data_IF_055973058949
#
_entry.id   IF_055973058949
#
_cell.length_a   1.000
_cell.length_b   1.000
_cell.length_c   1.000
_cell.angle_alpha   90.00
_cell.angle_beta   90.00
_cell.angle_gamma   90.00
#
_symmetry.space_group_name_H-M   'P 1'
#
loop_
_entity.id
_entity.type
_entity.pdbx_description
1 polymer ?
#
# COMPACT_ATOMS: atom_id res chain seq x y z
N UNK A 1 -25.62 17.17 16.57
CA UNK A 1 -25.01 16.85 17.63
C UNK A 1 -24.07 16.58 17.55
N UNK A 2 -22.87 17.24 17.76
CA UNK A 2 -21.61 16.96 17.88
C UNK A 2 -20.75 15.75 17.61
N UNK A 3 -20.13 15.59 16.29
CA UNK A 3 -19.02 14.45 15.91
C UNK A 3 -17.77 15.15 16.06
N UNK A 4 -18.29 16.71 16.34
CA UNK A 4 -16.43 16.84 16.11
C UNK A 4 -15.73 17.48 17.68
N UNK A 5 -16.69 17.57 18.78
CA UNK A 5 -16.03 17.62 20.00
C UNK A 5 -14.69 17.54 20.04
N UNK A 6 -14.67 15.82 20.25
CA UNK A 6 -13.37 15.14 20.93
C UNK A 6 -12.33 15.47 19.50
N UNK A 7 -12.40 15.49 18.68
CA UNK A 7 -12.07 15.70 17.36
C UNK A 7 -10.86 16.82 17.35
N UNK A 8 -11.32 18.53 17.97
CA UNK A 8 -10.43 19.94 17.77
C UNK A 8 -9.11 19.18 19.24
N UNK A 9 -9.48 18.68 20.30
CA UNK A 9 -8.98 18.59 21.27
C UNK A 9 -7.29 17.93 20.28
N UNK A 10 -7.79 16.59 20.34
CA UNK A 10 -6.87 15.47 19.78
C UNK A 10 -6.39 16.51 18.57
N UNK A 11 -6.54 17.69 17.80
CA UNK A 11 -5.89 18.48 16.96
C UNK A 11 -4.97 19.25 17.16
N UNK A 12 -5.31 19.88 18.26
CA UNK A 12 -4.50 20.82 18.89
C UNK A 12 -3.20 20.28 19.70
N UNK A 13 -3.78 18.99 20.27
CA UNK A 13 -2.50 18.77 20.93
C UNK A 13 -1.36 18.09 20.01
N UNK A 14 -1.79 17.37 18.85
CA UNK A 14 -1.08 17.05 17.57
C UNK A 14 -0.29 17.95 16.99
N UNK A 15 -1.06 19.29 16.23
CA UNK A 15 -0.28 20.37 16.00
C UNK A 15 0.89 20.94 16.70
N UNK A 16 0.62 20.87 18.29
CA UNK A 16 1.35 21.15 19.37
C UNK A 16 2.65 20.29 19.26
N UNK A 17 2.64 19.23 19.28
CA UNK A 17 3.80 18.22 18.75
C UNK A 17 3.92 18.44 17.64
N UNK A 18 3.53 18.47 16.55
CA UNK A 18 4.52 18.73 15.46
C UNK A 18 5.37 20.09 15.49
N UNK A 19 4.72 20.79 16.31
CA UNK A 19 6.07 22.29 16.21
C UNK A 19 7.04 22.20 17.58
N UNK A 20 6.85 21.10 18.74
CA UNK A 20 7.99 20.65 19.67
C UNK A 20 8.64 20.81 18.66
N UNK A 21 9.20 20.16 17.52
CA UNK A 21 9.87 19.57 16.90
C UNK A 21 10.82 20.69 15.84
N UNK A 22 10.30 21.60 15.83
CA UNK A 22 10.17 23.13 15.12
C UNK A 22 11.11 23.92 15.56
N UNK A 23 12.09 24.43 15.29
CA UNK A 23 12.88 25.69 16.15
C UNK A 23 12.09 27.30 16.37
N UNK A 24 11.16 27.25 15.85
CA UNK A 24 10.10 28.04 16.14
C UNK A 24 8.59 28.01 14.94
N UNK A 25 7.63 28.18 16.15
CA UNK A 25 6.27 28.94 15.46
C UNK A 25 5.95 29.54 14.54
N UNK A 26 6.81 30.78 14.98
CA UNK A 26 6.95 31.79 13.99
C UNK A 26 7.31 31.80 12.15
N UNK A 27 8.59 30.07 12.36
CA UNK A 27 9.13 29.90 11.42
C UNK A 27 8.01 29.36 10.76
N UNK A 28 7.35 28.60 11.21
CA UNK A 28 6.22 27.34 10.42
C UNK A 28 5.22 28.30 10.07
N UNK A 29 4.70 29.41 10.60
CA UNK A 29 3.85 30.27 10.58
C UNK A 29 3.65 30.69 9.46
N UNK A 30 4.80 31.34 8.75
CA UNK A 30 5.62 31.52 7.55
C UNK A 30 5.94 30.98 6.09
N UNK A 31 6.00 29.28 6.14
CA UNK A 31 6.00 28.57 5.34
C UNK A 31 4.71 28.09 5.20
N UNK A 32 3.92 27.93 6.01
CA UNK A 32 2.39 27.22 5.80
C UNK A 32 1.47 28.63 5.25
N UNK A 33 2.37 29.84 5.13
CA UNK A 33 1.14 31.24 5.03
C UNK A 33 0.14 31.60 5.56
N UNK A 34 -0.17 31.25 7.33
CA UNK A 34 -1.17 31.21 7.96
C UNK A 34 -0.28 32.45 9.31
N UNK A 35 -1.29 33.16 9.29
CA UNK A 35 -1.49 34.50 10.19
C UNK A 35 -0.73 33.64 11.81
N UNK A 36 -0.10 34.01 12.44
CA UNK A 36 0.19 33.79 13.80
C UNK A 36 -0.52 33.81 14.78
N UNK A 37 -1.43 34.89 14.98
CA UNK A 37 -2.38 34.73 15.76
C UNK A 37 -3.77 33.50 15.07
N UNK A 38 -4.00 33.54 14.25
CA UNK A 38 -4.90 32.32 13.65
C UNK A 38 -4.28 30.97 14.10
N UNK A 39 -3.05 31.10 13.61
CA UNK A 39 -2.73 29.49 14.24
C UNK A 39 -2.48 28.97 15.53
N UNK A 40 -1.94 30.48 16.58
CA UNK A 40 -2.09 30.54 17.68
C UNK A 40 -3.87 29.74 18.55
N UNK A 41 -4.25 29.95 17.64
CA UNK A 41 -6.17 29.07 17.86
C UNK A 41 -6.66 28.28 17.67
N UNK A 42 -5.49 27.54 16.70
CA UNK A 42 -5.64 26.42 16.64
C UNK A 42 -5.01 25.23 17.33
N UNK A 43 -3.75 25.68 17.95
CA UNK A 43 -2.69 25.25 19.07
C UNK A 43 -3.44 25.15 20.36
N UNK A 44 -4.33 26.47 20.65
CA UNK A 44 -5.15 25.74 21.42
C UNK A 44 -6.41 25.63 21.59
N UNK A 45 -6.79 24.71 20.53
CA UNK A 45 -7.71 24.48 20.09
C UNK A 45 -9.20 24.96 20.40
N UNK A 46 -9.01 26.66 20.42
CA UNK A 46 -9.95 27.48 20.44
C UNK A 46 -10.78 27.24 18.98
N UNK A 47 -9.93 27.03 17.52
CA UNK A 47 -10.79 27.03 16.63
C UNK A 47 -10.16 25.81 15.47
N UNK A 48 -10.94 25.17 14.91
CA UNK A 48 -10.69 24.17 13.76
C UNK A 48 -10.21 24.77 12.61
N UNK A 49 -9.02 24.76 11.81
CA UNK A 49 -8.94 25.41 10.76
C UNK A 49 -9.58 24.74 9.54
N UNK A 50 -9.64 25.93 8.62
CA UNK A 50 -10.60 25.57 7.44
C UNK A 50 -9.86 24.20 6.69
N UNK A 51 -10.98 23.42 5.84
CA UNK A 51 -10.47 22.22 5.03
C UNK A 51 -8.95 23.36 4.20
N UNK A 52 -8.58 24.32 3.75
CA UNK A 52 -7.64 24.76 3.09
C UNK A 52 -6.28 24.87 3.56
N UNK A 53 -6.98 25.05 5.21
CA UNK A 53 -5.67 25.43 5.81
C UNK A 53 -5.23 24.03 6.46
N UNK A 54 -5.91 23.14 6.22
CA UNK A 54 -5.49 22.18 7.03
C UNK A 54 -4.67 20.84 6.17
N UNK A 55 -5.59 21.24 4.96
CA UNK A 55 -4.41 20.74 3.93
C UNK A 55 -3.06 21.38 3.64
N UNK A 56 -3.00 22.17 3.77
CA UNK A 56 -1.40 22.80 3.53
C UNK A 56 -0.84 22.85 4.91
N UNK A 57 -1.53 23.03 6.24
CA UNK A 57 -0.83 22.14 7.38
C UNK A 57 -0.08 20.68 7.24
N UNK A 58 -0.97 20.01 6.85
CA UNK A 58 -0.81 18.40 6.49
C UNK A 58 0.01 18.09 5.74
N UNK A 59 0.12 18.57 4.09
CA UNK A 59 1.29 18.89 3.21
C UNK A 59 2.41 19.50 3.70
N UNK A 60 2.67 20.42 4.14
CA UNK A 60 4.23 21.20 5.61
C UNK A 60 4.54 20.11 5.67
N UNK A 61 3.67 19.51 6.94
CA UNK A 61 4.35 18.38 7.69
C UNK A 61 4.23 16.80 7.11
N UNK A 62 3.65 17.43 5.78
CA UNK A 62 3.87 15.84 4.93
C UNK A 62 3.19 14.37 5.18
N UNK A 63 2.25 14.96 6.13
CA UNK A 63 0.97 14.21 6.73
C UNK A 63 -0.28 14.01 5.84
N UNK A 64 -1.19 13.59 6.12
CA UNK A 64 -2.73 13.46 5.52
C UNK A 64 -3.38 14.20 6.43
N UNK A 65 -4.64 14.98 6.09
CA UNK A 65 -5.25 15.27 7.34
C UNK A 65 -6.14 14.51 8.39
N UNK A 66 -6.34 13.27 7.77
CA UNK A 66 -6.77 12.30 8.90
C UNK A 66 -5.64 12.03 10.31
N UNK A 67 -4.87 12.23 9.85
CA UNK A 67 -3.85 11.75 10.62
C UNK A 67 -3.27 12.90 11.76
N UNK A 68 -4.06 14.36 11.25
CA UNK A 68 -4.00 15.42 12.25
C UNK A 68 -4.57 15.32 13.45
N UNK A 69 -5.45 13.86 13.12
CA UNK A 69 -6.87 14.33 14.20
C UNK A 69 -6.78 12.80 14.76
N UNK A 70 -6.11 11.88 14.38
CA UNK A 70 -5.47 10.41 15.32
C UNK A 70 -5.26 10.81 16.74
N UNK A 71 -5.35 9.72 17.26
CA UNK A 71 -5.30 9.41 19.21
C UNK A 71 -3.77 10.04 19.31
N UNK A 72 -3.49 11.50 19.95
CA UNK A 72 -2.40 11.92 20.56
C UNK A 72 -1.58 11.42 20.84
N UNK A 73 -1.98 10.18 21.41
CA UNK A 73 -0.65 9.01 21.87
C UNK A 73 0.22 7.83 20.83
N UNK A 74 -0.85 7.65 20.19
CA UNK A 74 -0.31 7.06 18.40
C UNK A 74 0.42 8.00 17.46
N UNK A 75 -0.24 9.26 17.61
CA UNK A 75 0.39 10.32 16.97
C UNK A 75 1.80 10.85 17.40
N UNK A 76 1.65 10.73 18.56
CA UNK A 76 3.32 10.97 19.44
C UNK A 76 4.17 9.85 18.91
N UNK A 77 3.63 8.22 18.75
CA UNK A 77 4.46 7.43 18.68
C UNK A 77 5.03 7.46 17.21
N UNK A 78 4.19 7.97 16.21
CA UNK A 78 4.75 8.41 14.89
C UNK A 78 5.22 9.25 14.35
N UNK A 79 5.40 10.52 15.49
CA UNK A 79 6.17 11.70 15.16
C UNK A 79 7.81 11.52 15.95
N UNK A 80 7.65 11.08 17.34
CA UNK A 80 9.05 10.61 17.84
C UNK A 80 9.53 9.67 17.55
N UNK A 81 8.59 8.53 16.99
CA UNK A 81 9.69 7.39 16.18
C UNK A 81 10.36 7.82 14.93
N UNK A 82 10.52 8.91 14.81
CA UNK A 82 11.69 9.40 13.99
C UNK A 82 11.55 9.39 12.54
N UNK A 83 10.18 9.12 12.03
CA UNK A 83 9.84 8.06 11.15
C UNK A 83 9.75 9.71 10.12
N UNK A 84 8.76 10.84 10.87
CA UNK A 84 8.65 11.72 9.91
C UNK A 84 10.14 12.99 9.52
N UNK A 85 10.99 12.80 10.57
CA UNK A 85 12.22 13.45 10.75
C UNK A 85 12.75 12.93 9.28
N UNK A 86 13.08 10.96 9.43
CA UNK A 86 13.69 10.29 8.34
C UNK A 86 13.14 10.61 6.74
N UNK A 87 11.66 10.85 6.77
CA UNK A 87 11.09 10.94 5.48
C UNK A 87 11.48 12.40 4.98
N UNK A 88 11.51 12.94 5.89
CA UNK A 88 12.10 14.72 5.56
C UNK A 88 13.12 15.03 5.41
N UNK A 89 14.08 14.31 6.02
CA UNK A 89 15.25 13.74 5.07
C UNK A 89 15.95 13.44 4.38
N UNK A 90 15.39 12.30 3.92
CA UNK A 90 15.44 11.19 2.98
C UNK A 90 14.70 12.01 1.65
N UNK A 91 13.75 12.67 1.72
CA UNK A 91 13.58 13.39 0.43
C UNK A 91 14.11 14.80 0.24
N UNK A 92 15.49 14.82 0.93
CA UNK A 92 16.81 15.81 0.64
C UNK A 92 17.96 15.27 0.19
N UNK A 93 17.74 13.96 0.24
CA UNK A 93 18.45 13.18 0.03
C UNK A 93 18.82 13.30 -1.61
N UNK A 94 20.07 13.67 -2.24
CA UNK A 94 19.98 13.65 -3.93
C UNK A 94 19.51 12.24 -4.77
N UNK A 95 20.38 11.40 -3.73
CA UNK A 95 19.89 9.83 -4.37
C UNK A 95 18.28 9.13 -4.05
N UNK A 96 17.72 9.93 -3.23
CA UNK A 96 16.12 9.85 -2.72
C UNK A 96 15.46 10.06 -4.05
N UNK A 97 16.10 12.02 -4.31
CA UNK A 97 15.70 12.47 -5.77
C UNK A 97 15.62 11.61 -7.26
N UNK A 98 16.58 11.21 -6.57
CA UNK A 98 16.80 10.18 -7.89
C UNK A 98 16.13 8.97 -8.29
N UNK A 99 16.08 8.25 -6.95
CA UNK A 99 15.17 6.96 -7.11
C UNK A 99 13.68 7.21 -7.41
N UNK A 100 13.66 8.33 -6.95
CA UNK A 100 11.74 8.87 -7.04
C UNK A 100 11.51 9.10 -8.34
N UNK A 101 12.72 10.07 -9.27
CA UNK A 101 12.59 10.31 -10.89
C UNK A 101 12.46 9.56 -11.47
N UNK A 102 13.44 8.23 -11.24
CA UNK A 102 13.03 6.84 -11.76
C UNK A 102 11.81 6.13 -11.76
N UNK A 103 11.31 6.43 -10.87
CA UNK A 103 9.72 5.73 -10.45
C UNK A 103 8.84 6.44 -11.55
N UNK A 104 9.30 7.64 -11.48
CA UNK A 104 7.99 8.47 -12.33
C UNK A 104 8.11 8.13 -13.60
N UNK A 105 7.36 7.96 -13.86
CA UNK A 105 6.65 7.04 -15.29
C UNK A 105 6.06 8.44 -16.09
N UNK A 106 7.17 8.39 -17.34
CA UNK A 106 6.50 9.77 -18.26
C UNK A 106 5.47 8.88 -19.27
N UNK A 107 4.74 9.84 -19.47
CA UNK A 107 3.23 9.29 -20.59
C UNK A 107 3.89 8.23 -21.46
N UNK A 108 4.67 7.36 -21.69
CA UNK A 108 4.92 5.74 -22.33
C UNK A 108 3.83 4.92 -22.47
N UNK A 109 3.91 5.08 -23.93
CA UNK A 109 2.71 3.60 -24.44
C UNK A 109 2.90 2.34 -23.95
N UNK A 110 3.98 2.13 -22.56
CA UNK A 110 3.54 0.88 -21.99
C UNK A 110 2.81 0.69 -20.53
N UNK A 111 2.28 1.91 -20.82
CA UNK A 111 0.84 2.24 -19.03
C UNK A 111 -0.16 1.55 -19.92
N UNK A 112 -0.58 1.35 -21.17
CA UNK A 112 -1.82 0.87 -21.53
C UNK A 112 -1.83 -0.92 -21.33
N UNK A 113 -0.85 -1.18 -21.34
CA UNK A 113 -0.97 -2.31 -21.74
C UNK A 113 -0.25 -3.62 -20.00
N UNK A 114 -0.08 -2.18 -18.87
CA UNK A 114 -0.35 -2.98 -17.71
C UNK A 114 -1.34 -2.09 -16.72
N UNK A 115 -1.85 -1.88 -17.44
CA UNK A 115 -3.09 -0.99 -15.86
C UNK A 115 -4.59 -1.87 -16.40
N UNK A 116 -5.18 -1.90 -15.12
CA UNK A 116 -5.83 -2.75 -15.06
C UNK A 116 -5.97 -3.39 -13.53
N UNK A 117 -7.00 -4.76 -13.96
CA UNK A 117 -7.00 -5.36 -12.86
C UNK A 117 -6.37 -7.24 -13.63
N UNK A 118 -6.06 -8.04 -12.40
CA UNK A 118 -5.58 -8.99 -12.96
C UNK A 118 -5.91 -10.20 -11.69
N UNK A 119 -6.15 -11.36 -11.56
CA UNK A 119 -6.57 -12.50 -10.87
C UNK A 119 -5.10 -12.32 -10.51
N UNK A 120 -4.51 -12.57 -9.20
CA UNK A 120 -3.24 -13.10 -8.72
C UNK A 120 -2.90 -14.48 -7.77
N UNK A 121 -2.22 -15.14 -8.81
CA UNK A 121 -2.48 -16.73 -8.09
C UNK A 121 -1.02 -17.25 -7.80
N UNK A 122 -1.09 -17.60 -6.73
CA UNK A 122 0.39 -18.22 -5.58
C UNK A 122 -0.06 -19.18 -4.58
N UNK A 123 0.93 -20.40 -4.50
CA UNK A 123 0.10 -20.70 -3.46
C UNK A 123 0.19 -20.37 -2.34
N UNK A 124 -0.72 -20.69 -1.16
CA UNK A 124 -1.44 -20.07 0.04
C UNK A 124 0.33 -20.08 1.36
N UNK A 125 0.01 -18.88 2.27
CA UNK A 125 1.06 -19.54 3.19
C UNK A 125 0.32 -19.56 4.38
N UNK A 126 -1.40 -19.58 3.95
CA UNK A 126 -1.90 -20.26 5.92
C UNK A 126 -2.60 -21.65 5.19
N UNK A 127 -2.89 -21.87 4.13
CA UNK A 127 -3.72 -23.09 3.59
C UNK A 127 -2.87 -24.11 2.50
N UNK A 128 -1.37 -24.68 3.20
CA UNK A 128 -0.59 -25.27 2.68
C UNK A 128 -0.31 -26.40 1.57
N UNK A 129 -0.12 -26.07 0.32
CA UNK A 129 -0.57 -27.17 -1.18
C UNK A 129 -1.45 -26.36 -1.48
N UNK A 130 -2.32 -24.71 -1.01
CA UNK A 130 -3.79 -24.68 -1.70
C UNK A 130 -3.28 -23.46 -2.67
N UNK A 131 -3.40 -23.30 -4.06
CA UNK A 131 -3.66 -21.70 -4.36
C UNK A 131 -4.42 -20.81 -4.48
N UNK A 132 -3.88 -19.48 -3.86
CA UNK A 132 -4.77 -18.91 -3.65
C UNK A 132 -4.96 -17.52 -5.02
N UNK A 133 -6.11 -17.28 -5.14
CA UNK A 133 -6.67 -16.56 -6.11
C UNK A 133 -6.72 -14.84 -5.30
N UNK A 134 -5.99 -13.95 -5.94
CA UNK A 134 -6.29 -13.06 -4.77
C UNK A 134 -6.72 -11.53 -6.49
N UNK A 135 -7.37 -10.47 -5.80
CA UNK A 135 -7.75 -9.79 -6.96
C UNK A 135 -6.33 -8.51 -6.76
N UNK A 136 -5.71 -8.18 -8.07
CA UNK A 136 -4.57 -7.21 -7.78
C UNK A 136 -4.82 -6.08 -8.72
N UNK A 137 -4.54 -5.03 -8.66
CA UNK A 137 -4.66 -3.74 -9.66
C UNK A 137 -3.78 -2.62 -9.65
N UNK A 138 -2.98 -2.79 -11.14
CA UNK A 138 -2.84 -1.48 -11.63
C UNK A 138 -2.96 -0.29 -11.68
N UNK A 139 -2.99 0.60 -11.30
CA UNK A 139 -3.42 2.10 -11.79
C UNK A 139 -2.30 3.08 -11.65
N UNK A 140 -2.52 3.96 -12.42
CA UNK A 140 -2.35 5.13 -12.02
C UNK A 140 -2.64 6.34 -11.63
N UNK A 141 -1.41 6.89 -10.55
CA UNK A 141 -1.99 8.12 -9.97
C UNK A 141 -0.91 8.98 -10.09
N UNK A 142 -1.36 10.17 -10.68
CA UNK A 142 -0.60 11.08 -11.29
C UNK A 142 0.43 10.82 -11.86
N UNK A 143 2.11 11.09 -11.21
CA UNK A 143 2.89 10.45 -11.94
C UNK A 143 3.52 9.30 -11.74
N UNK A 144 2.90 8.35 -11.04
CA UNK A 144 3.64 6.98 -10.13
C UNK A 144 2.45 6.02 -11.23
N UNK A 145 3.26 5.10 -11.12
CA UNK A 145 2.42 2.91 -11.36
C UNK A 145 2.00 2.79 -9.60
N UNK A 146 0.32 2.49 -9.07
CA UNK A 146 0.61 2.40 -7.94
C UNK A 146 -0.32 1.01 -8.44
N UNK A 147 -0.49 -0.16 -7.35
CA UNK A 147 -1.23 -0.68 -7.58
C UNK A 147 -1.86 -1.46 -5.46
N UNK A 148 -2.92 -2.10 -5.78
CA UNK A 148 -3.40 -2.10 -4.52
C UNK A 148 -3.99 -4.08 -4.77
N UNK A 149 -3.85 -4.98 -3.88
CA UNK A 149 -4.41 -6.26 -3.74
C UNK A 149 -4.82 -6.64 -2.77
N UNK A 150 -6.18 -7.51 -2.99
CA UNK A 150 -7.13 -8.03 -1.74
C UNK A 150 -6.75 -9.68 -1.72
N UNK A 151 -6.74 -10.01 -0.69
CA UNK A 151 -6.92 -11.58 -0.39
C UNK A 151 -7.72 -11.88 0.69
N UNK A 152 -8.30 -12.68 0.59
CA UNK A 152 -9.32 -13.77 1.01
C UNK A 152 -9.38 -14.97 1.17
N UNK A 153 -9.42 -15.78 2.40
CA UNK A 153 -9.03 -16.96 3.19
C UNK A 153 -10.49 -17.12 3.50
N UNK A 154 -10.87 -18.48 3.49
CA UNK A 154 -11.97 -19.15 4.07
C UNK A 154 -11.64 -19.01 5.74
N UNK A 155 -13.08 -19.27 6.33
CA UNK A 155 -12.46 -20.07 7.68
C UNK A 155 -12.30 -21.31 7.74
N UNK A 156 -11.19 -22.03 8.62
CA UNK A 156 -11.02 -23.28 8.75
C UNK A 156 -12.54 -24.29 9.11
N UNK A 157 -13.56 -23.39 10.21
CA UNK A 157 -14.35 -24.18 10.80
C UNK A 157 -15.53 -24.34 9.52
N UNK A 158 -15.67 -22.75 8.91
CA UNK A 158 -16.77 -22.47 8.11
C UNK A 158 -16.38 -22.39 6.58
N UNK A 159 -16.30 -22.85 5.68
CA UNK A 159 -15.70 -23.03 4.57
C UNK A 159 -16.49 -21.62 3.88
N UNK A 160 -17.83 -21.63 4.19
CA UNK A 160 -18.78 -20.32 3.39
C UNK A 160 -18.70 -19.13 3.97
N UNK A 161 -17.95 -19.19 5.18
CA UNK A 161 -17.50 -17.59 5.98
C UNK A 161 -15.59 -17.16 5.17
N UNK A 162 -15.24 -15.84 4.95
CA UNK A 162 -14.61 -15.27 4.74
C UNK A 162 -14.06 -14.73 6.07
N UNK A 163 -13.27 -15.32 6.88
CA UNK A 163 -12.35 -15.01 8.09
C UNK A 163 -10.80 -13.84 8.14
N UNK A 164 -10.32 -14.12 7.22
CA UNK A 164 -9.50 -13.06 7.11
C UNK A 164 -9.18 -12.11 5.59
N UNK A 165 -9.30 -11.33 5.60
CA UNK A 165 -9.14 -10.18 4.46
C UNK A 165 -7.82 -9.11 4.45
N UNK A 166 -7.14 -9.36 3.39
CA UNK A 166 -5.75 -8.59 3.57
C UNK A 166 -5.70 -7.67 2.57
N UNK A 167 -5.51 -6.52 3.12
CA UNK A 167 -5.40 -5.68 1.63
C UNK A 167 -4.16 -4.94 1.34
N UNK A 168 -3.47 -5.26 0.28
CA UNK A 168 -2.00 -4.29 0.57
C UNK A 168 -2.06 -2.99 -0.80
N UNK A 169 -1.01 -2.62 -0.33
CA UNK A 169 -0.97 -0.90 -1.03
C UNK A 169 0.48 -1.22 -1.66
N UNK A 170 0.89 -0.55 -2.80
CA UNK A 170 2.39 -0.51 -2.87
C UNK A 170 2.74 0.21 -4.22
N UNK A 171 3.90 0.43 -4.84
CA UNK A 171 4.00 1.11 -5.96
C UNK A 171 4.81 -0.09 -7.53
N UNK A 172 4.75 0.54 -8.24
CA UNK A 172 5.25 -0.60 -9.80
C UNK A 172 6.01 0.46 -9.99
N UNK A 173 7.09 -0.40 -10.38
CA UNK A 173 8.78 0.37 -10.97
C UNK A 173 8.69 -0.34 -12.28
N UNK A 174 8.47 -0.15 -13.34
CA UNK A 174 8.67 -0.38 -14.89
C UNK A 174 10.10 -0.79 -15.02
N UNK A 175 11.26 -1.80 -15.11
CA UNK A 175 12.46 -1.55 -15.31
C UNK A 175 12.67 -2.78 -16.57
N UNK A 176 13.22 -2.01 -17.93
CA UNK A 176 13.64 -3.24 -18.97
C UNK A 176 12.55 -3.96 -18.95
N UNK A 177 11.42 -4.42 -19.84
CA UNK A 177 10.31 -5.11 -19.72
C UNK A 177 9.86 -5.60 -18.35
N UNK A 178 10.23 -5.32 -17.43
CA UNK A 178 10.04 -6.02 -16.00
C UNK A 178 9.48 -5.29 -15.01
N UNK A 179 7.82 -5.59 -14.48
CA UNK A 179 7.06 -4.86 -13.60
C UNK A 179 7.79 -5.34 -12.01
N UNK A 180 8.51 -3.91 -11.62
CA UNK A 180 8.65 -4.16 -10.16
C UNK A 180 7.96 -4.17 -9.10
N UNK A 181 7.55 -4.44 -7.77
CA UNK A 181 6.20 -3.92 -7.14
C UNK A 181 7.35 -4.05 -5.71
N UNK A 182 6.80 -3.35 -4.74
CA UNK A 182 7.18 -3.32 -3.39
C UNK A 182 5.64 -2.68 -3.17
N UNK A 183 5.32 -3.23 -1.58
CA UNK A 183 4.13 -3.01 -1.23
C UNK A 183 3.49 -3.43 0.90
N UNK A 184 2.99 -2.73 0.86
CA UNK A 184 2.94 -3.15 2.68
C UNK A 184 1.14 -3.48 2.77
N UNK A 185 1.02 -4.22 3.98
CA UNK A 185 -0.45 -5.21 4.29
C UNK A 185 -0.50 -3.92 5.39
N UNK A 186 -1.92 -3.21 4.77
CA UNK A 186 -2.49 -1.80 5.13
C UNK A 186 -3.28 -1.64 6.40
N UNK A 187 -3.43 -2.71 7.28
CA UNK A 187 -3.89 -2.37 8.76
C UNK A 187 -2.62 -2.75 9.88
N UNK A 188 -1.80 -3.93 9.47
CA UNK A 188 -0.65 -4.18 10.53
C UNK A 188 0.05 -3.67 10.30
N UNK A 189 0.68 -2.99 9.03
CA UNK A 189 2.06 -2.51 8.63
C UNK A 189 3.21 -3.44 8.87
N UNK A 190 3.03 -4.83 9.54
CA UNK A 190 4.10 -5.56 9.76
C UNK A 190 4.61 -6.43 8.44
N UNK A 191 4.37 -6.18 7.40
CA UNK A 191 4.94 -6.77 6.02
C UNK A 191 5.14 -6.08 4.85
N UNK A 192 5.93 -6.01 4.64
CA UNK A 192 6.62 -5.38 3.07
C UNK A 192 6.79 -6.98 2.15
N UNK A 193 6.04 -6.44 1.22
CA UNK A 193 6.88 -7.15 -0.24
C UNK A 193 7.38 -6.93 -1.06
N UNK A 194 7.93 -7.31 -1.67
CA UNK A 194 8.77 -7.28 -3.31
C UNK A 194 7.83 -8.49 -4.15
N UNK A 195 7.81 -7.60 -5.48
CA UNK A 195 7.26 -8.40 -6.61
C UNK A 195 8.37 -8.15 -7.83
N UNK A 196 8.88 -9.13 -8.66
CA UNK A 196 8.91 -8.65 -9.67
C UNK A 196 8.82 -9.73 -10.94
N UNK A 197 7.63 -8.73 -12.16
CA UNK A 197 6.90 -9.48 -12.93
C UNK A 197 7.43 -9.56 -14.47
N UNK A 198 7.74 -10.44 -15.13
CA UNK A 198 7.95 -10.57 -16.66
C UNK A 198 6.72 -10.26 -17.24
N UNK A 199 6.25 -9.37 -18.56
CA UNK A 199 4.98 -9.46 -19.55
C UNK A 199 5.77 -10.66 -20.30
N UNK A 200 4.16 -11.70 -20.55
CA UNK A 200 4.03 -12.68 -22.08
C UNK A 200 3.87 -11.85 -23.10
N UNK A 201 4.88 -11.49 -24.05
CA UNK A 201 4.09 -10.80 -25.15
C UNK A 201 3.59 -11.72 -26.35
N UNK A 202 3.69 -13.24 -26.03
CA UNK A 202 3.41 -14.17 -27.28
C UNK A 202 1.76 -14.35 -27.03
N UNK A 203 1.06 -13.58 -25.98
CA UNK A 203 -0.11 -15.22 -25.67
C UNK A 203 -1.53 -14.11 -25.64
N UNK A 204 -2.12 -14.38 -26.04
CA UNK A 204 -4.20 -13.67 -26.39
C UNK A 204 -4.91 -13.60 -25.04
N UNK A 205 -3.80 -13.89 -23.57
CA UNK A 205 -4.54 -14.34 -22.65
C UNK A 205 -4.26 -13.18 -21.31
N UNK A 206 -3.13 -12.30 -21.92
CA UNK A 206 -2.37 -11.69 -21.52
C UNK A 206 -1.69 -11.83 -19.57
N UNK A 207 -1.24 -12.76 -19.77
CA UNK A 207 -0.03 -12.93 -18.81
C UNK A 207 0.83 -12.41 -17.92
N UNK A 208 1.55 -12.21 -17.08
CA UNK A 208 2.83 -11.95 -16.26
C UNK A 208 3.13 -13.18 -15.35
N UNK A 209 3.94 -13.33 -15.79
CA UNK A 209 4.68 -13.93 -14.40
C UNK A 209 6.47 -13.51 -14.16
N UNK A 210 5.77 -14.09 -12.32
CA UNK A 210 7.24 -13.75 -11.91
C UNK A 210 7.64 -14.33 -10.07
N UNK A 211 8.26 -13.96 -9.55
CA UNK A 211 8.09 -14.46 -7.95
C UNK A 211 8.12 -13.07 -7.10
N UNK A 212 7.29 -13.20 -5.79
CA UNK A 212 7.21 -12.53 -5.03
C UNK A 212 7.92 -12.69 -3.66
N UNK A 213 8.82 -11.92 -3.06
CA UNK A 213 9.16 -12.27 -1.93
C UNK A 213 8.73 -11.17 -0.68
N UNK A 214 8.65 -11.57 0.45
CA UNK A 214 8.22 -11.10 1.82
C UNK A 214 8.59 -11.78 3.17
N UNK A 215 7.42 -11.18 4.26
CA UNK A 215 7.69 -12.16 5.30
C UNK A 215 6.47 -12.38 5.42
N UNK A 216 6.07 -13.52 5.54
CA UNK A 216 5.09 -14.60 6.09
C UNK A 216 4.12 -14.31 7.11
N UNK A 217 3.11 -13.68 7.17
CA UNK A 217 2.23 -13.40 8.14
C UNK A 217 1.59 -14.52 8.84
N UNK A 218 2.65 -15.04 9.86
CA UNK A 218 2.65 -16.53 9.83
C UNK A 218 3.19 -16.47 11.65
N UNK A 219 3.34 -16.88 12.64
CA UNK A 219 3.72 -16.99 13.93
C UNK A 219 5.39 -16.48 13.79
N UNK A 220 5.52 -17.51 12.88
CA UNK A 220 7.34 -17.97 12.78
C UNK A 220 8.03 -16.45 12.06
N UNK A 221 6.95 -15.52 11.06
CA UNK A 221 7.52 -14.85 10.29
C UNK A 221 8.90 -14.64 9.66
N UNK A 222 8.73 -16.44 9.20
CA UNK A 222 9.27 -16.63 8.16
C UNK A 222 9.83 -15.55 7.00
N UNK A 223 10.82 -14.82 6.27
CA UNK A 223 11.00 -15.12 5.02
C UNK A 223 10.81 -16.08 3.93
N UNK A 224 9.70 -15.47 2.79
CA UNK A 224 9.19 -16.45 1.73
C UNK A 224 9.80 -15.73 0.37
N UNK A 225 9.64 -16.68 -0.39
CA UNK A 225 9.17 -16.14 -1.61
C UNK A 225 8.62 -17.21 -2.70
N UNK A 226 8.00 -17.21 -3.55
CA UNK A 226 6.69 -17.23 -4.16
C UNK A 226 6.61 -17.11 -5.65
N UNK A 227 6.21 -18.16 -6.22
CA UNK A 227 5.77 -17.92 -7.74
C UNK A 227 5.05 -17.30 -7.78
N UNK A 228 4.40 -16.50 -8.56
CA UNK A 228 2.89 -15.33 -8.27
C UNK A 228 3.24 -15.42 -10.22
N UNK A 229 1.41 -16.20 -10.43
CA UNK A 229 0.94 -15.86 -11.74
C UNK A 229 -0.23 -14.58 -12.07
N UNK A 230 0.11 -13.68 -12.82
CA UNK A 230 -1.28 -12.28 -12.70
C UNK A 230 -1.37 -12.24 -14.32
N UNK A 231 -2.87 -12.96 -14.29
CA UNK A 231 -4.12 -12.83 -15.36
C UNK A 231 -4.77 -12.04 -15.61
N UNK A 232 -4.21 -11.04 -16.60
CA UNK A 232 -5.24 -10.02 -17.24
C UNK A 232 -6.93 -10.01 -16.84
N UNK A 233 -7.58 -9.70 -16.28
CA UNK A 233 -9.24 -9.33 -16.21
C UNK A 233 -9.27 -7.92 -17.20
N UNK A 234 -9.29 -6.88 -16.93
CA UNK A 234 -9.84 -5.72 -17.85
C UNK A 234 -8.91 -4.46 -17.54
N UNK A 235 -9.64 -3.58 -17.61
CA UNK A 235 -9.16 -1.98 -17.62
C UNK A 235 -9.73 -1.81 -16.38
N UNK A 236 -9.54 -0.33 -15.52
CA UNK A 236 -9.87 -0.21 -14.52
C UNK A 236 -9.60 -0.37 -12.91
N UNK A 237 -10.22 -0.01 -12.35
CA UNK A 237 -9.76 -0.27 -10.70
C UNK A 237 -11.13 -1.86 -10.29
N UNK A 238 -10.61 -1.91 -8.93
CA UNK A 238 -10.91 -3.22 -8.59
C UNK A 238 -12.61 -3.20 -8.41
N UNK A 239 -13.65 -4.16 -8.65
CA UNK A 239 -15.23 -3.75 -8.23
C UNK A 239 -15.57 -4.97 -7.18
N UNK A 240 -16.90 -5.06 -7.34
CA UNK A 240 -17.17 -5.56 -6.22
C UNK A 240 -16.90 -7.55 -6.92
N UNK A 241 -17.40 -7.31 -8.37
CA UNK A 241 -17.40 -8.62 -8.98
C UNK A 241 -16.08 -9.77 -8.84
N UNK A 242 -14.93 -8.88 -8.65
CA UNK A 242 -13.73 -8.94 -8.77
C UNK A 242 -13.08 -10.27 -7.42
N UNK A 243 -13.89 -8.82 -6.35
CA UNK A 243 -13.82 -9.99 -4.90
C UNK A 243 -14.45 -11.35 -4.52
N UNK A 244 -15.78 -11.49 -5.20
CA UNK A 244 -16.73 -12.60 -4.87
C UNK A 244 -15.82 -13.72 -5.28
N UNK A 245 -15.12 -13.91 -5.91
CA UNK A 245 -13.89 -15.29 -6.51
C UNK A 245 -12.86 -15.76 -5.68
N UNK A 246 -12.39 -14.68 -4.68
CA UNK A 246 -11.50 -14.53 -4.08
C UNK A 246 -11.42 -15.65 -2.86
N UNK A 247 -10.57 -16.34 -2.94
CA UNK A 247 -10.47 -17.82 -2.00
C UNK A 247 -8.84 -18.43 -2.21
N UNK A 248 -8.83 -19.66 -1.18
CA UNK A 248 -8.11 -20.58 -1.45
C UNK A 248 -8.46 -21.72 -2.08
N UNK A 249 -7.94 -22.31 -3.30
CA UNK A 249 -8.69 -23.53 -3.85
C UNK A 249 -7.62 -24.51 -4.26
N UNK A 250 -8.14 -25.58 -4.37
CA UNK A 250 -7.15 -26.73 -4.49
C UNK A 250 -6.47 -26.65 -5.83
N UNK A 251 -5.07 -27.40 -6.17
CA UNK A 251 -4.18 -27.27 -7.06
C UNK A 251 -5.00 -27.79 -8.35
N UNK A 252 -6.14 -28.61 -8.41
CA UNK A 252 -6.75 -29.19 -9.75
C UNK A 252 -8.27 -28.63 -9.56
N UNK A 253 -8.40 -27.52 -8.91
CA UNK A 253 -9.73 -26.77 -9.00
C UNK A 253 -9.61 -26.08 -10.95
N UNK A 254 -10.70 -26.52 -11.45
CA UNK A 254 -10.57 -26.47 -13.21
C UNK A 254 -10.82 -24.65 -13.14
N UNK A 255 -10.78 -24.10 -12.37
CA UNK A 255 -11.01 -22.24 -12.56
C UNK A 255 -9.58 -21.83 -12.84
N UNK A 256 -8.55 -22.70 -12.30
CA UNK A 256 -7.20 -21.70 -12.06
C UNK A 256 -6.88 -22.13 -13.47
N UNK A 257 -6.43 -20.95 -14.49
CA UNK A 257 -6.17 -21.38 -15.61
C UNK A 257 -4.67 -22.59 -15.43
N UNK A 258 -4.38 -22.77 -16.50
CA UNK A 258 -3.83 -23.52 -17.21
C UNK A 258 -2.09 -23.04 -17.22
N UNK A 259 -1.96 -22.27 -17.38
CA UNK A 259 -1.02 -21.41 -17.62
C UNK A 259 -0.23 -20.96 -16.32
N UNK A 260 -0.99 -20.56 -15.51
CA UNK A 260 -0.32 -20.28 -14.17
C UNK A 260 -0.13 -21.01 -13.14
N UNK A 261 -1.17 -22.69 -13.13
CA UNK A 261 -0.58 -23.94 -12.65
C UNK A 261 0.52 -24.49 -13.70
N UNK A 262 0.81 -24.37 -14.88
CA UNK A 262 2.29 -24.65 -15.36
C UNK A 262 2.95 -23.74 -14.68
N UNK A 263 2.98 -22.09 -14.05
CA UNK A 263 3.86 -21.40 -13.86
C UNK A 263 4.12 -21.92 -12.45
N UNK A 264 3.32 -22.03 -11.74
CA UNK A 264 3.25 -22.26 -10.02
C UNK A 264 4.25 -23.60 -10.04
N UNK A 265 4.12 -24.32 -10.51
CA UNK A 265 4.10 -25.93 -10.27
C UNK A 265 3.85 -26.27 -9.15
N UNK A 266 4.35 -26.84 -8.56
CA UNK A 266 3.88 -27.99 -6.95
C UNK A 266 4.18 -27.24 -6.17
N UNK A 267 4.83 -25.99 -6.14
CA UNK A 267 4.33 -25.37 -4.89
C UNK A 267 5.88 -25.75 -3.47
N UNK A 268 6.53 -26.72 -4.23
CA UNK A 268 8.22 -27.12 -3.55
C UNK A 268 9.31 -25.92 -3.98
N UNK A 269 8.86 -24.79 -4.82
CA UNK A 269 10.17 -23.94 -4.93
C UNK A 269 9.75 -22.52 -4.03
N UNK A 270 8.52 -23.17 -2.77
CA UNK A 270 8.67 -21.92 -1.90
C UNK A 270 9.89 -21.70 -1.02
N UNK A 271 10.89 -20.95 -1.07
CA UNK A 271 11.79 -21.44 0.03
C UNK A 271 11.16 -20.38 1.59
N UNK A 272 10.81 -21.18 2.20
CA UNK A 272 10.79 -21.12 3.57
C UNK A 272 12.17 -21.55 4.87
N UNK A 273 12.71 -20.03 4.84
CA UNK A 273 13.40 -20.10 5.99
C UNK A 273 12.79 -20.78 6.93
N UNK A 274 13.00 -22.19 7.35
CA UNK A 274 12.88 -23.02 8.86
C UNK A 274 13.68 -22.40 10.17
#
# INVERSE_FOLDING_TARGET
MDQFGGNAAALAANLRTLCEGQGSIAAVCRKINVNRQQFNKYLSGAHVPSASNLRMIANYFGLSVPILFSDPDEFRTLVDGNFFHAMSTARQLPEFSRFVSNMIVENNSLDSDILGVYDRYQFSSIYKGFVLRSAFCIYRNKEFLQHYYVERFPSFDDPKKTEYVFKYYGFCFPVADRIFTADFEGIQRNELTFGVYAQVKRNSKNFMFGIASGIAANMFRSPYSTKVALHYRGPGLLKREHLNNLTVMDRNDPSIPREALQYLGDGSDMIQMG
#
